data_IF_432537522190
#
_entry.id   IF_432537522190
#
_cell.length_a   1.000
_cell.length_b   1.000
_cell.length_c   1.000
_cell.angle_alpha   90.00
_cell.angle_beta   90.00
_cell.angle_gamma   90.00
#
_symmetry.space_group_name_H-M   'P 1'
#
loop_
_entity.id
_entity.type
_entity.pdbx_description
1 polymer ?
#
# COMPACT_ATOMS: atom_id res chain seq x y z
N UNK A 1 -14.44 -3.94 14.03
CA UNK A 1 -13.66 -2.60 12.79
C UNK A 1 -12.40 -3.59 12.86
N UNK A 2 -11.60 -3.86 13.68
CA UNK A 2 -10.54 -4.57 13.84
C UNK A 2 -10.60 -5.75 12.57
N UNK A 3 -11.14 -6.38 13.15
CA UNK A 3 -11.38 -8.22 11.67
C UNK A 3 -11.71 -7.35 10.48
N UNK A 4 -12.70 -6.14 10.23
CA UNK A 4 -12.87 -5.56 8.82
C UNK A 4 -11.55 -5.30 8.50
N UNK A 5 -10.94 -4.37 9.20
CA UNK A 5 -9.49 -3.46 8.77
C UNK A 5 -8.48 -4.80 8.61
N UNK A 6 -8.25 -5.58 9.23
CA UNK A 6 -7.11 -7.27 8.47
C UNK A 6 -7.82 -7.18 8.04
N UNK A 7 -9.01 -7.85 7.36
CA UNK A 7 -9.06 -8.77 5.69
C UNK A 7 -8.97 -7.48 4.76
N UNK A 8 -9.21 -6.11 5.15
CA UNK A 8 -9.86 -4.83 3.91
C UNK A 8 -8.89 -3.71 4.51
N UNK A 9 -7.69 -3.76 4.62
CA UNK A 9 -6.55 -2.87 5.17
C UNK A 9 -7.11 -1.79 5.05
N UNK A 10 -7.70 -1.12 3.32
CA UNK A 10 -8.48 -0.18 2.66
C UNK A 10 -9.35 0.42 3.40
N UNK A 11 -9.77 -0.55 4.24
CA UNK A 11 -11.41 0.18 4.53
C UNK A 11 -11.75 1.38 5.41
N UNK A 12 -10.73 1.70 6.31
CA UNK A 12 -11.20 2.88 6.78
C UNK A 12 -11.53 3.84 5.92
N UNK A 13 -9.87 4.03 4.91
CA UNK A 13 -9.48 5.13 3.97
C UNK A 13 -11.16 5.25 3.12
N UNK A 14 -11.50 3.88 2.73
CA UNK A 14 -13.08 3.71 1.58
C UNK A 14 -14.02 4.43 2.60
N UNK A 15 -14.45 4.03 4.06
CA UNK A 15 -15.20 4.71 4.20
C UNK A 15 -15.70 6.20 4.87
N UNK A 16 -13.87 6.65 5.25
CA UNK A 16 -14.16 7.98 4.96
C UNK A 16 -14.32 9.19 3.81
N UNK A 17 -13.83 7.89 2.87
CA UNK A 17 -14.05 9.19 1.20
C UNK A 17 -15.50 9.26 1.05
N UNK A 18 -16.31 7.60 1.27
CA UNK A 18 -17.51 7.48 0.41
C UNK A 18 -18.36 8.33 1.76
N UNK A 19 -18.46 7.90 3.30
CA UNK A 19 -19.65 8.14 4.12
C UNK A 19 -18.88 9.15 5.25
N UNK A 20 -17.89 9.80 4.93
CA UNK A 20 -17.14 10.33 6.34
C UNK A 20 -17.23 10.19 7.39
N UNK A 21 -16.96 8.56 7.53
CA UNK A 21 -16.70 7.38 8.61
C UNK A 21 -15.27 7.54 9.02
N UNK A 22 -15.08 7.57 10.34
CA UNK A 22 -14.07 6.97 11.10
C UNK A 22 -12.84 7.84 10.66
N UNK A 23 -12.87 9.58 10.14
CA UNK A 23 -11.84 10.58 9.98
C UNK A 23 -12.04 11.69 10.88
N UNK A 24 -13.05 11.24 12.09
CA UNK A 24 -12.49 12.51 12.99
C UNK A 24 -13.70 12.35 14.07
N UNK A 25 -13.77 12.44 15.17
CA UNK A 25 -14.16 12.90 16.25
C UNK A 25 -15.26 12.16 16.78
N UNK A 26 -16.26 12.69 15.66
CA UNK A 26 -17.77 12.74 15.88
C UNK A 26 -18.48 11.34 15.03
N UNK A 27 -17.47 11.37 14.30
CA UNK A 27 -17.85 9.88 13.30
C UNK A 27 -16.91 8.62 13.36
N UNK A 28 -16.01 8.60 14.76
CA UNK A 28 -15.21 7.45 15.20
C UNK A 28 -15.92 6.14 14.80
N UNK A 29 -15.46 5.28 15.19
CA UNK A 29 -16.04 3.54 15.34
C UNK A 29 -15.07 2.94 16.32
N UNK A 30 -15.42 2.30 17.49
CA UNK A 30 -14.67 1.70 18.46
C UNK A 30 -14.15 0.58 17.47
N UNK A 31 -12.82 -0.04 17.85
CA UNK A 31 -12.32 -1.62 17.41
C UNK A 31 -13.41 -2.81 17.37
N UNK A 32 -14.33 -2.86 18.61
CA UNK A 32 -14.65 -4.04 18.79
C UNK A 32 -16.58 -4.10 17.77
N UNK A 33 -16.84 -2.95 17.17
CA UNK A 33 -18.17 -2.43 16.90
C UNK A 33 -17.86 -3.38 15.20
N UNK A 34 -18.84 -3.62 14.55
CA UNK A 34 -19.46 -4.40 13.38
C UNK A 34 -19.29 -3.43 12.51
N UNK A 35 -19.19 -4.20 11.16
CA UNK A 35 -19.40 -2.68 9.98
C UNK A 35 -21.07 -2.51 9.84
N UNK A 36 -21.90 -3.43 10.27
CA UNK A 36 -23.52 -3.39 10.64
C UNK A 36 -23.66 -2.38 11.64
N UNK A 37 -23.13 -2.62 12.83
CA UNK A 37 -23.26 -0.94 14.11
C UNK A 37 -22.85 0.17 13.09
N UNK A 38 -21.96 0.03 12.54
CA UNK A 38 -21.73 1.81 11.79
C UNK A 38 -21.91 2.18 11.23
N UNK A 39 -22.50 1.17 10.56
CA UNK A 39 -23.72 1.52 9.02
C UNK A 39 -24.62 2.05 9.52
N UNK A 40 -25.36 1.10 10.97
CA UNK A 40 -26.94 1.44 11.48
C UNK A 40 -27.02 3.28 12.44
N UNK A 41 -26.15 3.56 12.62
CA UNK A 41 -25.47 4.61 14.06
C UNK A 41 -25.28 6.00 12.74
N UNK A 42 -24.58 5.63 11.65
CA UNK A 42 -24.57 6.24 10.42
C UNK A 42 -25.64 6.70 9.33
N UNK A 43 -26.48 6.08 9.16
CA UNK A 43 -28.13 5.45 8.87
C UNK A 43 -27.68 5.34 7.27
N UNK A 44 -26.34 4.57 6.74
CA UNK A 44 -25.73 3.98 5.80
C UNK A 44 -26.63 2.23 5.24
N UNK A 45 -26.82 2.58 4.45
CA UNK A 45 -27.45 0.62 4.18
C UNK A 45 -26.10 -0.12 4.21
N UNK A 46 -25.90 -1.04 4.90
CA UNK A 46 -24.80 -1.65 4.64
C UNK A 46 -24.37 -3.16 3.85
N UNK A 47 -25.41 -3.18 2.80
CA UNK A 47 -25.31 -3.71 1.94
C UNK A 47 -24.44 -3.09 0.45
N UNK A 48 -24.55 -1.49 0.76
CA UNK A 48 -23.94 -0.80 -0.15
C UNK A 48 -22.65 -0.59 0.32
N UNK A 49 -22.41 -0.53 1.76
CA UNK A 49 -21.05 0.08 2.15
C UNK A 49 -19.95 -1.45 1.92
N UNK A 50 -20.95 -2.73 1.56
CA UNK A 50 -19.85 -3.63 1.50
C UNK A 50 -19.70 -3.12 0.36
N UNK A 51 -20.43 -3.22 -0.39
CA UNK A 51 -19.94 -3.53 -2.29
C UNK A 51 -19.08 -2.22 -2.09
N UNK A 52 -18.57 -0.98 -2.09
CA UNK A 52 -18.09 0.06 -1.72
C UNK A 52 -16.74 -0.65 -1.32
N UNK A 53 -16.62 -1.00 -0.50
CA UNK A 53 -15.43 -1.76 0.58
C UNK A 53 -15.06 -2.86 -0.63
N UNK A 54 -15.73 -3.47 -0.88
CA UNK A 54 -15.24 -4.62 -1.83
C UNK A 54 -14.60 -4.20 -3.29
N UNK A 55 -15.15 -3.32 -3.72
CA UNK A 55 -15.69 -2.96 -5.08
C UNK A 55 -13.57 -1.69 -5.11
N UNK A 56 -13.30 -1.16 -3.56
CA UNK A 56 -12.13 -0.35 -3.71
C UNK A 56 -10.95 -1.67 -3.53
N UNK A 57 -11.40 -2.62 -2.75
CA UNK A 57 -10.36 -3.67 -2.29
C UNK A 57 -9.59 -3.88 -3.35
N UNK A 58 -10.50 -4.29 -4.04
CA UNK A 58 -10.20 -4.94 -5.91
C UNK A 58 -9.48 -4.28 -6.17
N UNK A 59 -9.71 -2.65 -6.37
CA UNK A 59 -8.51 -1.54 -6.90
C UNK A 59 -7.49 -1.79 -6.28
N UNK A 60 -7.22 -2.06 -4.84
CA UNK A 60 -6.11 -1.43 -4.12
C UNK A 60 -5.38 -3.17 -4.73
N UNK A 61 -6.14 -4.29 -4.80
CA UNK A 61 -5.26 -5.53 -5.03
C UNK A 61 -4.55 -5.59 -6.37
N UNK A 62 -5.30 -4.47 -7.44
CA UNK A 62 -4.77 -4.39 -9.10
C UNK A 62 -3.36 -3.45 -8.41
N UNK A 63 -3.02 -2.71 -7.28
CA UNK A 63 -2.20 -2.41 -7.19
C UNK A 63 -1.37 -2.89 -6.58
N UNK A 64 -1.15 -4.10 -5.88
CA UNK A 64 -0.58 -4.86 -5.54
C UNK A 64 0.38 -5.99 -6.65
N UNK A 65 1.98 -6.08 -5.88
CA UNK A 65 2.56 -7.15 -7.02
C UNK A 65 3.46 -8.38 -5.13
N UNK A 66 3.02 -9.16 -5.21
CA UNK A 66 3.86 -10.05 -4.42
C UNK A 66 5.18 -10.11 -4.18
N UNK A 67 5.53 -10.76 -2.58
CA UNK A 67 7.50 -11.07 -2.58
C UNK A 67 7.38 -11.84 -3.79
N UNK A 68 7.02 -13.03 -4.20
CA UNK A 68 7.58 -14.07 -5.24
C UNK A 68 7.39 -13.49 -6.38
N UNK A 69 6.18 -12.82 -6.98
CA UNK A 69 6.50 -12.07 -8.43
C UNK A 69 7.37 -10.99 -8.69
N UNK A 70 7.79 -10.20 -7.24
CA UNK A 70 9.32 -9.15 -7.70
C UNK A 70 10.23 -9.98 -7.80
N UNK A 71 10.15 -11.54 -6.50
CA UNK A 71 11.33 -12.05 -7.34
C UNK A 71 11.61 -12.51 -8.79
N UNK A 72 10.14 -12.84 -9.71
CA UNK A 72 10.42 -13.22 -10.78
C UNK A 72 10.85 -12.77 -11.40
N UNK A 73 10.39 -11.39 -11.41
CA UNK A 73 10.39 -9.91 -12.00
C UNK A 73 12.10 -9.67 -12.69
N UNK A 74 12.55 -9.83 -10.63
CA UNK A 74 14.15 -9.70 -10.71
C UNK A 74 14.88 -10.50 -11.49
N UNK A 75 14.39 -11.89 -11.72
CA UNK A 75 15.06 -12.66 -12.02
C UNK A 75 15.08 -12.92 -14.05
N UNK A 76 13.74 -11.91 -14.21
CA UNK A 76 13.63 -11.69 -16.01
C UNK A 76 14.06 -10.95 -16.44
N UNK A 77 14.54 -10.89 -17.85
CA UNK A 77 14.93 -9.81 -18.68
C UNK A 77 13.82 -8.98 -19.04
N UNK A 78 12.60 -8.37 -18.43
CA UNK A 78 11.72 -7.54 -18.43
C UNK A 78 12.23 -6.33 -17.47
N UNK A 79 12.41 -4.98 -18.01
CA UNK A 79 12.84 -3.98 -17.63
C UNK A 79 11.72 -3.32 -16.66
N UNK A 80 12.01 -3.28 -14.98
CA UNK A 80 11.28 -2.07 -14.32
C UNK A 80 12.40 -1.42 -13.30
N UNK A 81 11.53 -0.69 -12.77
CA UNK A 81 12.35 0.17 -11.78
C UNK A 81 11.87 -0.01 -10.34
N UNK A 82 12.51 -0.49 -9.13
CA UNK A 82 12.49 -0.74 -7.93
C UNK A 82 12.79 0.46 -7.18
N UNK A 83 11.77 0.85 -6.09
CA UNK A 83 12.00 2.14 -5.61
C UNK A 83 11.38 2.33 -4.36
N UNK A 84 12.58 1.98 -2.91
CA UNK A 84 12.72 2.06 -1.76
C UNK A 84 11.84 3.60 -1.53
N UNK A 85 11.04 3.29 -0.57
CA UNK A 85 10.34 4.98 -0.04
C UNK A 85 10.27 5.32 1.39
N UNK A 86 11.07 4.21 2.33
CA UNK A 86 11.16 3.97 3.59
C UNK A 86 12.75 5.28 3.61
N UNK A 87 12.63 5.79 5.34
CA UNK A 87 13.64 6.52 5.54
C UNK A 87 14.75 6.28 4.75
N UNK A 88 15.82 7.63 4.43
CA UNK A 88 17.10 7.27 4.60
C UNK A 88 17.87 6.21 4.97
N UNK A 89 17.81 6.49 6.92
CA UNK A 89 18.41 5.33 7.73
C UNK A 89 18.22 4.20 7.03
N UNK A 90 17.31 3.96 7.03
CA UNK A 90 16.67 2.45 6.88
C UNK A 90 16.82 1.88 5.39
N UNK A 91 17.30 2.79 4.40
CA UNK A 91 17.36 2.57 3.10
C UNK A 91 18.77 1.99 3.02
N UNK A 92 19.85 2.63 4.06
CA UNK A 92 21.49 2.93 3.99
C UNK A 92 21.69 1.82 4.82
N UNK A 93 20.79 1.31 5.88
CA UNK A 93 20.95 0.09 6.42
C UNK A 93 20.88 -1.15 6.07
N UNK A 94 19.65 -1.44 4.90
CA UNK A 94 19.00 -2.74 4.53
C UNK A 94 18.26 -2.38 3.56
N UNK A 95 18.25 -2.77 2.18
CA UNK A 95 17.72 -2.74 1.46
C UNK A 95 17.07 -3.97 0.07
N UNK A 96 16.10 -3.98 -0.93
CA UNK A 96 16.01 -4.82 -1.37
C UNK A 96 17.26 -4.64 -2.92
N UNK A 97 17.78 -5.61 -3.19
CA UNK A 97 18.87 -5.51 -4.75
C UNK A 97 18.01 -4.98 -5.80
N UNK A 98 18.91 -4.29 -6.38
CA UNK A 98 18.38 -3.34 -7.54
C UNK A 98 17.53 -1.98 -7.19
N UNK A 99 17.10 -1.71 -5.98
CA UNK A 99 16.57 -1.08 -5.41
C UNK A 99 17.17 0.68 -5.37
N UNK A 100 16.30 1.77 -5.87
CA UNK A 100 16.99 2.92 -5.70
C UNK A 100 15.71 3.53 -4.67
N UNK A 101 16.54 4.31 -4.13
CA UNK A 101 15.76 5.21 -2.96
C UNK A 101 15.25 6.66 -3.83
N UNK A 102 13.89 6.30 -3.52
CA UNK A 102 13.00 7.42 -3.73
C UNK A 102 12.82 8.55 -3.76
N UNK A 103 13.99 9.53 -3.95
CA UNK A 103 14.34 11.34 -3.67
C UNK A 103 13.08 12.29 -4.26
N UNK A 104 12.85 12.97 -3.49
CA UNK A 104 12.02 14.68 -4.24
C UNK A 104 12.42 14.45 -5.60
N UNK A 105 13.32 14.78 -6.05
CA UNK A 105 14.30 14.97 -7.21
C UNK A 105 14.18 13.91 -8.38
N UNK A 106 14.02 12.81 -8.06
CA UNK A 106 14.01 11.25 -8.68
C UNK A 106 12.41 11.11 -9.03
N UNK A 107 11.39 11.15 -7.71
CA UNK A 107 9.90 11.30 -8.32
C UNK A 107 9.62 12.81 -9.26
N UNK A 108 10.27 13.88 -8.88
CA UNK A 108 9.78 15.25 -9.63
C UNK A 108 10.24 14.27 -11.38
N UNK A 109 11.62 13.80 -12.18
CA UNK A 109 12.09 13.32 -12.91
C UNK A 109 10.62 12.27 -13.55
N UNK A 110 9.92 11.49 -13.03
CA UNK A 110 9.69 10.56 -13.01
C UNK A 110 8.04 10.89 -13.15
N UNK A 111 7.49 12.03 -13.12
CA UNK A 111 6.36 13.27 -13.28
C UNK A 111 6.55 13.83 -14.68
N UNK A 112 8.44 14.23 -14.57
CA UNK A 112 8.00 15.15 -15.88
C UNK A 112 8.41 14.72 -16.88
N UNK A 113 9.02 13.20 -16.79
CA UNK A 113 8.93 12.20 -17.87
C UNK A 113 8.26 10.67 -17.44
N UNK A 114 7.20 10.18 -17.63
CA UNK A 114 6.87 9.12 -17.10
C UNK A 114 7.55 7.76 -17.73
N UNK A 115 8.15 7.00 -16.97
CA UNK A 115 9.00 5.57 -18.08
C UNK A 115 7.58 4.53 -18.49
N UNK A 116 8.00 3.64 -19.17
CA UNK A 116 7.60 2.86 -19.93
C UNK A 116 7.25 1.79 -19.03
N UNK A 117 8.49 1.53 -18.06
CA UNK A 117 8.91 0.53 -17.69
C UNK A 117 7.64 0.84 -16.25
N UNK A 118 7.19 -0.43 -16.00
CA UNK A 118 6.76 -0.67 -14.43
C UNK A 118 7.69 -0.35 -13.07
N UNK A 119 7.01 0.84 -12.54
CA UNK A 119 7.60 1.03 -10.99
C UNK A 119 7.17 -0.08 -10.23
N UNK A 120 7.61 -0.40 -9.15
CA UNK A 120 7.41 -0.90 -8.32
C UNK A 120 8.01 -0.21 -6.91
N UNK A 121 7.02 -0.09 -6.04
CA UNK A 121 7.08 1.03 -4.97
C UNK A 121 7.37 -0.01 -3.36
N UNK A 122 8.43 0.34 -2.60
CA UNK A 122 8.13 -0.11 -1.56
C UNK A 122 8.34 0.20 -0.34
N UNK A 123 7.54 -0.20 1.43
CA UNK A 123 8.15 0.53 2.46
C UNK A 123 8.64 -0.92 3.52
N UNK A 124 8.33 -0.30 4.45
CA UNK A 124 8.27 -1.34 5.66
C UNK A 124 7.82 -2.75 5.32
N UNK A 125 6.18 -2.39 5.48
CA UNK A 125 5.01 -3.44 5.38
C UNK A 125 4.26 -3.28 4.32
N UNK A 126 4.57 -2.51 3.60
CA UNK A 126 3.46 -2.30 2.29
C UNK A 126 1.83 -1.74 2.16
N UNK A 127 2.16 -0.76 3.14
CA UNK A 127 1.24 0.33 3.93
C UNK A 127 1.19 1.65 3.06
N UNK A 128 1.98 2.08 3.11
CA UNK A 128 2.79 3.85 2.59
C UNK A 128 2.68 3.32 1.18
N UNK A 129 3.67 2.41 0.55
CA UNK A 129 3.62 1.94 -0.91
C UNK A 129 2.32 2.43 -1.37
N UNK A 130 1.03 0.97 -1.48
CA UNK A 130 -0.29 1.29 -1.84
C UNK A 130 -0.34 2.66 -1.87
N UNK A 131 -0.77 3.54 -0.33
CA UNK A 131 -1.36 4.66 -0.86
C UNK A 131 -0.83 5.37 -1.85
N UNK A 132 0.59 5.47 -1.68
CA UNK A 132 2.16 5.82 -2.73
C UNK A 132 1.68 5.82 -4.54
N UNK A 133 1.37 4.57 -4.54
CA UNK A 133 0.70 3.99 -5.62
C UNK A 133 -0.27 4.71 -6.03
N UNK A 134 -1.87 4.75 -5.23
CA UNK A 134 -2.72 4.92 -6.09
C UNK A 134 -2.65 6.83 -6.29
N UNK A 135 -1.64 7.03 -5.28
CA UNK A 135 -1.51 8.52 -5.82
C UNK A 135 -0.84 8.84 -6.99
N UNK A 136 0.07 7.57 -7.36
CA UNK A 136 0.75 7.70 -8.54
C UNK A 136 -0.16 7.87 -9.87
N UNK A 137 -1.18 6.36 -9.47
CA UNK A 137 -2.26 6.69 -10.93
C UNK A 137 -3.12 7.90 -10.61
N UNK A 138 -3.47 8.58 -9.76
CA UNK A 138 -4.19 9.53 -9.73
C UNK A 138 -3.58 10.93 -10.57
N UNK A 139 -2.25 10.61 -10.61
CA UNK A 139 -0.85 11.50 -11.40
C UNK A 139 -0.80 11.14 -12.78
N UNK A 140 -0.40 10.51 -13.45
CA UNK A 140 -0.56 9.61 -14.73
C UNK A 140 0.87 8.95 -14.48
N UNK A 141 1.13 7.96 -13.46
CA UNK A 141 2.30 6.86 -13.41
C UNK A 141 1.18 5.54 -12.83
N UNK A 142 0.82 5.52 -13.96
CA UNK A 142 -0.56 4.22 -14.16
C UNK A 142 -0.12 2.59 -13.92
N UNK A 143 1.38 2.53 -14.17
CA UNK A 143 2.27 1.08 -13.79
C UNK A 143 3.15 0.93 -13.45
N UNK A 144 2.53 1.92 -11.72
CA UNK A 144 3.01 1.60 -10.59
C UNK A 144 2.12 0.62 -9.50
N UNK A 145 3.19 -0.19 -8.64
CA UNK A 145 2.54 -1.24 -8.20
C UNK A 145 3.55 -1.12 -6.54
N UNK A 146 3.22 -1.59 -5.74
CA UNK A 146 3.46 -1.63 -4.51
C UNK A 146 3.77 -3.13 -3.93
N UNK A 147 5.12 -2.90 -3.55
CA UNK A 147 4.83 -4.60 -2.83
C UNK A 147 4.26 -5.04 -1.89
N UNK A 148 3.21 -5.96 -1.52
CA UNK A 148 2.75 -6.68 -0.39
C UNK A 148 3.55 -6.62 0.28
N UNK A 149 3.09 -6.63 1.55
CA UNK A 149 4.04 -6.73 2.96
C UNK A 149 5.29 -6.20 2.79
N UNK A 150 5.87 -5.53 1.96
CA UNK A 150 6.87 -4.76 2.24
C UNK A 150 8.19 -5.44 2.09
N UNK A 151 9.15 -4.91 2.62
CA UNK A 151 10.86 -5.56 2.45
C UNK A 151 10.49 -6.46 3.70
N UNK A 152 9.44 -6.16 5.07
CA UNK A 152 9.25 -7.23 5.69
C UNK A 152 8.83 -8.30 5.14
N UNK A 153 7.52 -8.27 4.68
CA UNK A 153 7.32 -9.85 3.21
C UNK A 153 8.40 -10.38 2.67
N UNK A 154 8.78 -9.42 1.99
CA UNK A 154 10.10 -10.01 1.23
C UNK A 154 11.05 -10.62 2.07
N UNK A 155 11.16 -10.23 3.48
CA UNK A 155 12.69 -11.07 3.98
C UNK A 155 11.32 -12.34 4.72
N UNK A 156 10.08 -12.20 4.87
CA UNK A 156 10.04 -13.79 4.46
C UNK A 156 9.79 -14.80 4.43
N UNK A 157 9.16 -14.32 2.75
CA UNK A 157 9.07 -15.24 1.61
C UNK A 157 9.96 -15.31 0.71
N UNK A 158 10.84 -14.44 0.73
CA UNK A 158 11.96 -14.87 -0.51
C UNK A 158 13.00 -14.91 -0.31
N UNK A 159 13.59 -14.33 0.95
CA UNK A 159 15.35 -13.71 1.43
C UNK A 159 15.36 -13.78 3.16
N UNK A 160 15.44 -14.37 3.56
CA UNK A 160 15.49 -14.88 4.83
C UNK A 160 16.92 -13.96 5.14
N UNK A 161 17.73 -13.67 4.60
CA UNK A 161 18.89 -13.08 4.62
C UNK A 161 18.64 -11.51 5.26
N UNK A 162 17.47 -10.94 4.61
CA UNK A 162 17.40 -9.78 5.04
C UNK A 162 16.67 -9.52 6.51
N UNK A 163 17.49 -8.53 6.97
CA UNK A 163 17.02 -8.39 8.77
C UNK A 163 16.19 -7.64 8.89
N UNK A 164 15.17 -8.35 9.42
CA UNK A 164 13.57 -7.76 10.15
C UNK A 164 13.91 -6.90 10.71
N UNK A 165 13.16 -5.75 11.38
CA UNK A 165 12.96 -5.15 12.34
C UNK A 165 11.81 -4.06 12.82
N UNK A 166 11.59 -3.59 13.92
CA UNK A 166 10.33 -3.08 14.24
C UNK A 166 10.91 -1.10 14.37
N UNK A 167 9.59 -0.83 14.08
CA UNK A 167 10.03 0.84 14.19
C UNK A 167 9.41 1.49 15.70
N UNK A 168 10.02 2.25 16.18
CA UNK A 168 9.49 2.54 17.56
C UNK A 168 7.55 2.81 17.79
N UNK A 169 7.24 3.05 16.57
CA UNK A 169 5.93 3.80 15.97
C UNK A 169 4.75 2.89 15.47
N UNK A 170 5.81 1.22 15.64
CA UNK A 170 4.35 0.68 14.80
C UNK A 170 3.59 -0.45 15.86
#
# INVERSE_FOLDING_TARGET
MENLLTLLPGARRTLFAAYHVGGCQSCSYRDDETLAEVCTRNEIPVEEAITVLLESHDRDQALLISPLDLQERLTSDEPFLLFDIRSREEHDTVRLPDSRFLTQELQNELFAQPPRETIVLYDHRGRDALDRCAWFHGHGLKTSLALAGGIDGWAREVDSSVQRYRLELD
#
